data_IF_000695124036
#
_entry.id   IF_000695124036
#
_cell.length_a   1.000
_cell.length_b   1.000
_cell.length_c   1.000
_cell.angle_alpha   90.00
_cell.angle_beta   90.00
_cell.angle_gamma   90.00
#
_symmetry.space_group_name_H-M   'P 1'
#
loop_
_entity.id
_entity.type
_entity.pdbx_description
1 polymer ?
#
# COMPACT_ATOMS: atom_id res chain seq x y z
N UNK A 1 0.07 -80.24 -33.60
CA UNK A 1 0.17 -79.42 -32.26
C UNK A 1 0.54 -77.89 -32.98
N UNK A 2 -0.28 -76.80 -33.71
CA UNK A 2 0.51 -75.94 -34.22
C UNK A 2 -1.38 -74.67 -33.70
N UNK A 3 -1.12 -73.86 -32.85
CA UNK A 3 -2.13 -72.92 -32.39
C UNK A 3 -3.11 -72.12 -33.25
N UNK A 4 -4.49 -72.18 -32.64
CA UNK A 4 -6.03 -71.29 -33.08
C UNK A 4 -5.32 -69.69 -33.22
N UNK A 5 -5.59 -69.21 -34.23
CA UNK A 5 -5.51 -67.58 -34.46
C UNK A 5 -6.87 -67.19 -34.00
N UNK A 6 -6.44 -66.60 -32.65
CA UNK A 6 -7.58 -65.97 -31.84
C UNK A 6 -8.39 -64.56 -32.78
N UNK A 7 -9.78 -63.77 -31.74
CA UNK A 7 -10.16 -63.01 -32.62
C UNK A 7 -9.66 -61.40 -32.55
N UNK A 8 -9.99 -60.92 -33.41
CA UNK A 8 -9.70 -59.57 -33.73
C UNK A 8 -10.18 -58.44 -32.68
N UNK A 9 -9.44 -57.88 -31.72
CA UNK A 9 -9.76 -57.06 -30.78
C UNK A 9 -10.55 -55.62 -31.84
N UNK A 10 -11.52 -55.30 -30.71
CA UNK A 10 -11.61 -53.89 -30.01
C UNK A 10 -11.50 -52.05 -31.09
N UNK A 11 -13.13 -52.54 -31.55
CA UNK A 11 -13.09 -51.17 -31.99
C UNK A 11 -14.53 -50.60 -30.77
N UNK A 12 -14.05 -49.92 -29.54
CA UNK A 12 -15.63 -49.17 -28.99
C UNK A 12 -15.06 -47.91 -28.41
N UNK A 13 -15.38 -46.93 -28.92
CA UNK A 13 -16.23 -45.99 -28.76
C UNK A 13 -15.56 -44.65 -28.44
N UNK A 14 -15.28 -43.68 -28.84
CA UNK A 14 -14.97 -42.21 -28.53
C UNK A 14 -15.98 -41.51 -27.70
N UNK A 15 -15.24 -41.10 -26.58
CA UNK A 15 -16.23 -40.93 -25.37
C UNK A 15 -16.27 -39.41 -25.62
N UNK A 16 -17.68 -38.81 -25.66
CA UNK A 16 -17.98 -37.30 -25.64
C UNK A 16 -17.58 -36.62 -24.32
N UNK A 17 -16.74 -35.73 -24.36
CA UNK A 17 -16.40 -34.73 -23.34
C UNK A 17 -17.34 -33.86 -22.35
N UNK A 18 -17.33 -34.42 -21.04
CA UNK A 18 -18.50 -34.37 -20.01
C UNK A 18 -18.28 -32.68 -20.06
N UNK A 19 -19.14 -32.08 -19.55
CA UNK A 19 -19.89 -30.67 -19.17
C UNK A 19 -18.58 -30.36 -18.49
N UNK A 20 -17.97 -29.04 -19.01
CA UNK A 20 -16.90 -28.65 -18.47
C UNK A 20 -17.55 -27.44 -17.20
N UNK A 21 -17.40 -27.70 -15.92
CA UNK A 21 -17.48 -26.84 -15.06
C UNK A 21 -16.73 -25.54 -14.86
N UNK A 22 -16.97 -24.68 -14.95
CA UNK A 22 -16.49 -23.44 -14.98
C UNK A 22 -16.74 -22.81 -13.58
N UNK A 23 -15.75 -22.64 -12.81
CA UNK A 23 -15.56 -21.74 -11.48
C UNK A 23 -16.63 -20.67 -11.64
N UNK A 24 -17.70 -20.74 -11.45
CA UNK A 24 -18.62 -18.59 -10.93
C UNK A 24 -17.32 -18.05 -10.13
N UNK A 25 -16.72 -17.16 -10.59
CA UNK A 25 -15.86 -16.43 -10.26
C UNK A 25 -16.53 -15.50 -9.28
N UNK A 26 -16.52 -15.56 -8.13
CA UNK A 26 -17.39 -15.47 -6.88
C UNK A 26 -16.33 -13.84 -6.43
N UNK A 27 -16.74 -12.68 -7.31
CA UNK A 27 -16.00 -11.42 -6.76
C UNK A 27 -16.71 -11.11 -5.43
N UNK A 28 -16.13 -11.37 -4.56
CA UNK A 28 -15.86 -11.01 -3.10
C UNK A 28 -16.01 -9.70 -2.96
N UNK A 29 -17.13 -8.70 -3.32
CA UNK A 29 -16.99 -7.34 -3.58
C UNK A 29 -16.34 -6.75 -1.90
N UNK A 30 -15.36 -6.14 -1.93
CA UNK A 30 -15.59 -5.89 -0.27
C UNK A 30 -16.01 -4.67 -0.18
N UNK A 31 -16.68 -4.74 0.98
CA UNK A 31 -17.61 -3.71 1.56
C UNK A 31 -16.80 -2.49 1.82
N UNK A 32 -15.94 -1.70 1.05
CA UNK A 32 -15.45 -0.74 2.15
C UNK A 32 -16.52 0.26 3.31
N UNK A 33 -16.44 -0.33 4.22
CA UNK A 33 -17.15 0.43 5.36
C UNK A 33 -16.45 1.56 5.67
N UNK A 34 -16.83 3.22 5.21
CA UNK A 34 -16.15 3.90 6.01
C UNK A 34 -15.99 4.22 7.16
N UNK A 35 -15.06 4.10 7.73
CA UNK A 35 -14.02 4.26 9.24
C UNK A 35 -14.82 5.75 9.60
N UNK A 36 -15.85 5.16 10.89
CA UNK A 36 -16.32 6.27 11.42
C UNK A 36 -15.53 7.34 11.94
N UNK A 37 -15.72 9.25 11.72
CA UNK A 37 -15.00 9.82 11.87
C UNK A 37 -14.36 10.30 13.10
N UNK A 38 -12.88 9.63 13.11
CA UNK A 38 -12.16 9.85 13.73
C UNK A 38 -12.06 11.46 13.11
N UNK A 39 -11.65 12.27 14.34
CA UNK A 39 -11.52 13.62 14.24
C UNK A 39 -9.61 13.84 12.97
N UNK A 40 -10.56 14.79 12.05
CA UNK A 40 -9.10 14.49 11.12
C UNK A 40 -8.03 15.14 12.20
N UNK A 41 -6.66 14.84 11.70
CA UNK A 41 -5.62 15.51 12.29
C UNK A 41 -5.73 17.02 11.79
N UNK A 42 -5.14 18.01 13.12
CA UNK A 42 -5.16 19.04 13.03
C UNK A 42 -3.63 19.84 12.19
N UNK A 43 -3.20 18.51 12.39
CA UNK A 43 -1.62 18.82 11.47
C UNK A 43 -1.40 17.50 11.44
N UNK A 44 -0.84 17.52 10.19
CA UNK A 44 0.02 16.28 8.73
C UNK A 44 1.01 16.15 8.61
N UNK A 45 2.03 15.73 8.48
CA UNK A 45 3.23 15.94 7.68
C UNK A 45 3.96 14.81 7.03
N UNK A 46 4.24 15.01 5.74
CA UNK A 46 4.90 13.30 5.27
C UNK A 46 5.81 14.03 4.29
N UNK A 47 6.95 12.57 5.06
CA UNK A 47 8.00 12.66 4.14
C UNK A 47 9.02 14.03 3.69
N UNK A 48 8.73 15.21 4.39
CA UNK A 48 9.31 16.98 4.78
C UNK A 48 10.66 16.67 4.64
N UNK A 49 11.35 16.48 3.62
CA UNK A 49 12.82 17.36 3.17
C UNK A 49 13.12 18.32 2.60
N UNK A 50 14.06 18.74 3.39
CA UNK A 50 14.54 20.56 3.02
C UNK A 50 15.81 20.61 3.00
N UNK A 51 16.56 21.51 2.44
CA UNK A 51 17.99 21.62 2.59
C UNK A 51 18.17 23.68 2.48
N UNK A 52 19.06 23.43 3.63
CA UNK A 52 19.61 24.96 3.67
C UNK A 52 21.32 25.07 3.18
N UNK A 53 21.62 26.24 2.59
CA UNK A 53 23.19 26.28 2.42
C UNK A 53 23.68 25.01 1.70
N UNK A 54 23.04 23.89 1.01
CA UNK A 54 23.36 22.73 0.66
C UNK A 54 23.53 21.52 1.37
N UNK A 55 23.17 21.44 2.73
CA UNK A 55 22.56 20.41 3.55
C UNK A 55 21.37 20.47 3.61
N UNK A 56 20.72 18.48 3.85
CA UNK A 56 19.97 18.07 3.91
C UNK A 56 20.04 18.37 5.52
N UNK A 57 18.84 18.98 5.98
CA UNK A 57 18.65 19.48 7.94
C UNK A 57 17.78 18.43 8.13
N UNK A 58 16.58 18.47 7.06
CA UNK A 58 15.48 17.32 7.20
C UNK A 58 15.14 16.41 5.96
N UNK A 59 14.52 15.04 6.39
CA UNK A 59 15.40 14.23 5.50
C UNK A 59 14.02 13.16 5.85
N UNK A 60 12.95 13.17 4.94
CA UNK A 60 11.96 12.30 4.93
C UNK A 60 11.05 12.37 6.41
N UNK A 61 10.92 13.26 7.26
CA UNK A 61 10.01 14.16 7.82
C UNK A 61 8.51 13.55 8.09
N UNK A 62 8.43 12.39 8.83
CA UNK A 62 6.73 12.41 8.46
C UNK A 62 6.07 12.28 10.04
N UNK A 63 4.93 13.03 10.46
CA UNK A 63 4.40 13.50 11.80
C UNK A 63 3.12 14.03 11.78
N UNK A 64 1.77 12.93 12.63
CA UNK A 64 0.47 13.79 12.68
C UNK A 64 0.37 13.93 13.95
N UNK A 65 -0.37 15.63 14.14
CA UNK A 65 -0.81 16.22 15.95
C UNK A 65 -2.13 15.90 15.77
N UNK A 66 -3.14 14.96 16.36
CA UNK A 66 -4.36 15.15 17.02
C UNK A 66 -4.52 16.33 17.37
N UNK A 67 -5.89 16.69 17.06
CA UNK A 67 -6.58 18.15 17.88
C UNK A 67 -6.57 17.39 19.22
N UNK A 68 -6.26 19.04 19.69
CA UNK A 68 -6.01 19.05 21.59
C UNK A 68 -4.51 18.63 21.98
N UNK A 69 -3.81 17.87 21.37
CA UNK A 69 -2.63 17.62 21.66
C UNK A 69 -1.36 18.15 21.54
N UNK A 70 -0.04 18.48 22.43
CA UNK A 70 0.72 19.42 22.51
C UNK A 70 2.23 18.20 21.69
N UNK A 71 2.78 18.65 20.93
CA UNK A 71 3.88 18.32 20.07
C UNK A 71 4.96 19.00 20.78
N UNK A 72 6.60 18.59 21.01
CA UNK A 72 7.78 19.34 21.45
C UNK A 72 8.01 18.39 20.17
N UNK A 73 9.45 19.45 19.78
CA UNK A 73 10.41 19.07 19.41
C UNK A 73 11.88 19.14 19.52
N UNK A 74 12.65 18.30 19.85
CA UNK A 74 13.64 18.24 20.51
C UNK A 74 14.95 17.75 20.10
N UNK A 75 16.15 17.72 20.08
CA UNK A 75 17.46 18.01 19.37
C UNK A 75 18.69 18.33 19.42
N UNK A 76 19.42 18.16 19.25
CA UNK A 76 20.96 19.47 18.95
C UNK A 76 20.96 20.66 18.05
N UNK A 77 21.64 21.67 18.38
CA UNK A 77 21.98 22.83 17.72
C UNK A 77 22.12 22.76 16.00
N UNK A 78 21.38 22.75 15.24
CA UNK A 78 21.13 22.50 13.89
C UNK A 78 20.91 21.45 13.43
N UNK A 79 20.35 20.69 14.45
CA UNK A 79 19.29 19.65 13.68
C UNK A 79 17.89 19.72 12.76
N UNK A 80 17.83 21.12 12.36
CA UNK A 80 16.61 21.39 11.42
C UNK A 80 15.21 21.76 12.66
N UNK A 81 14.88 21.55 13.94
CA UNK A 81 14.24 21.87 14.67
C UNK A 81 13.49 23.27 14.11
N UNK A 82 14.16 24.33 14.40
CA UNK A 82 13.36 25.76 13.39
C UNK A 82 13.07 25.61 12.20
N UNK A 83 13.55 25.03 11.29
CA UNK A 83 13.04 24.27 10.37
C UNK A 83 11.92 23.55 10.01
N UNK A 84 11.67 22.90 10.84
CA UNK A 84 10.52 21.81 10.89
C UNK A 84 9.68 22.69 10.80
N UNK A 85 9.75 23.37 12.27
CA UNK A 85 8.75 24.50 12.99
C UNK A 85 7.91 25.46 11.68
N UNK A 86 8.77 26.05 10.77
CA UNK A 86 8.60 27.02 9.81
C UNK A 86 7.48 26.07 8.24
N UNK A 87 8.61 25.04 8.19
CA UNK A 87 7.44 24.11 7.42
C UNK A 87 6.08 23.81 7.64
N UNK A 88 5.93 23.38 9.08
CA UNK A 88 4.63 22.83 9.59
C UNK A 88 3.64 23.99 9.48
N UNK A 89 4.45 25.62 10.03
CA UNK A 89 3.82 26.42 9.95
C UNK A 89 2.60 27.19 8.59
N UNK A 90 3.78 26.63 7.48
CA UNK A 90 3.74 27.18 6.67
C UNK A 90 4.36 28.35 5.70
N UNK A 91 5.91 28.37 6.73
CA UNK A 91 6.38 30.29 6.47
C UNK A 91 7.46 30.08 5.39
N UNK A 92 7.61 28.43 5.28
CA UNK A 92 8.86 27.99 4.04
C UNK A 92 7.98 26.84 3.20
N UNK A 93 8.57 26.26 2.70
CA UNK A 93 8.26 25.25 1.58
C UNK A 93 9.04 24.49 1.55
N UNK A 94 9.26 23.08 1.76
CA UNK A 94 9.67 21.49 1.85
C UNK A 94 10.11 21.39 0.19
N UNK A 95 11.43 21.13 0.36
CA UNK A 95 11.82 20.36 -1.52
C UNK A 95 10.93 19.06 -1.64
N UNK A 96 10.71 18.50 -0.92
CA UNK A 96 9.88 17.18 -1.18
C UNK A 96 8.63 16.76 -0.06
N UNK A 97 7.78 16.16 -0.42
CA UNK A 97 6.26 16.18 1.18
C UNK A 97 5.55 16.96 1.11
N UNK A 98 4.49 16.84 1.88
CA UNK A 98 3.23 17.52 1.82
C UNK A 98 3.30 18.03 3.26
N UNK A 99 2.37 18.77 4.10
CA UNK A 99 2.35 19.11 5.42
C UNK A 99 0.93 19.94 5.40
#
# INVERSE_FOLDING_TARGET
MSPEPGPPGGARGARPGGPRVVPARRTASSLVVPSMSSPAPLLRAQDLVHVLGGRRVLDGVSLTVPPGRRLGVIGENGAGKSTLLRLLAGAERPVSGTG
#
